data_IF_610319259029
#
_entry.id   IF_610319259029
#
_cell.length_a   1.000
_cell.length_b   1.000
_cell.length_c   1.000
_cell.angle_alpha   90.00
_cell.angle_beta   90.00
_cell.angle_gamma   90.00
#
_symmetry.space_group_name_H-M   'P 1'
#
loop_
_entity.id
_entity.type
_entity.pdbx_description
1 polymer ?
#
# COMPACT_ATOMS: atom_id res chain seq x y z
N UNK A 1 -0.64 16.57 -19.68
CA UNK A 1 -0.96 17.99 -19.15
C UNK A 1 0.22 18.80 -19.30
N UNK A 2 -0.10 20.21 -19.74
CA UNK A 2 1.10 21.23 -20.07
C UNK A 2 0.82 22.23 -19.04
N UNK A 3 2.20 22.89 -18.27
CA UNK A 3 1.80 24.08 -17.53
C UNK A 3 1.23 25.07 -18.54
N UNK A 4 0.79 25.97 -17.98
CA UNK A 4 0.22 27.79 -18.35
C UNK A 4 1.04 28.07 -19.65
N UNK A 5 2.62 28.22 -18.85
CA UNK A 5 3.66 28.68 -19.44
C UNK A 5 4.37 27.69 -20.65
N UNK A 6 3.51 26.60 -20.44
CA UNK A 6 3.93 25.58 -21.79
C UNK A 6 5.71 24.85 -21.45
N UNK A 7 6.27 25.59 -20.33
CA UNK A 7 8.00 24.81 -20.27
C UNK A 7 7.74 23.40 -19.75
N UNK A 8 6.69 23.14 -18.85
CA UNK A 8 6.57 21.81 -18.19
C UNK A 8 5.50 20.77 -18.57
N UNK A 9 5.96 19.85 -19.55
CA UNK A 9 4.35 18.52 -19.97
C UNK A 9 4.94 17.56 -19.04
N UNK A 10 3.69 17.45 -18.31
CA UNK A 10 3.07 16.01 -17.62
C UNK A 10 2.65 14.67 -18.38
N UNK A 11 3.38 13.89 -18.82
CA UNK A 11 2.20 12.63 -18.89
C UNK A 11 2.16 11.50 -17.42
N UNK A 12 1.33 11.63 -16.88
CA UNK A 12 1.37 10.28 -15.98
C UNK A 12 0.91 8.85 -17.05
N UNK A 13 1.76 7.71 -16.14
CA UNK A 13 1.52 6.71 -16.72
C UNK A 13 0.63 5.80 -15.38
N UNK A 14 0.30 4.62 -15.55
CA UNK A 14 -0.35 3.96 -14.57
C UNK A 14 0.98 3.32 -13.58
N UNK A 15 0.13 3.70 -11.92
CA UNK A 15 1.24 3.91 -11.01
C UNK A 15 1.69 2.32 -10.90
N UNK A 16 0.95 1.04 -11.04
CA UNK A 16 1.44 -0.34 -11.05
C UNK A 16 2.58 -0.47 -11.80
N UNK A 17 3.22 0.17 -12.67
CA UNK A 17 4.28 0.35 -13.53
C UNK A 17 5.16 1.18 -12.16
N UNK A 18 5.08 1.81 -12.00
CA UNK A 18 5.85 2.61 -10.97
C UNK A 18 5.92 1.13 -9.28
N UNK A 19 5.66 1.19 -8.74
CA UNK A 19 5.19 0.36 -7.22
C UNK A 19 3.87 -0.25 -7.29
N UNK A 20 4.02 -1.89 -7.45
CA UNK A 20 2.73 -2.58 -7.55
C UNK A 20 2.15 -2.57 -6.26
N UNK A 21 3.09 -2.45 -5.03
CA UNK A 21 2.77 -2.20 -3.42
C UNK A 21 3.23 -0.88 -2.88
N UNK A 22 2.59 0.15 -2.83
CA UNK A 22 2.56 1.69 -2.44
C UNK A 22 2.90 1.76 -1.10
N UNK A 23 3.20 0.80 -0.16
CA UNK A 23 3.12 0.43 1.14
C UNK A 23 4.50 1.00 1.97
N UNK A 24 5.48 0.96 1.01
CA UNK A 24 6.88 1.57 1.47
C UNK A 24 7.27 3.21 1.18
N UNK A 25 6.40 3.33 0.09
CA UNK A 25 6.39 4.68 -0.26
C UNK A 25 5.40 5.65 1.20
N UNK A 26 4.31 4.79 1.38
CA UNK A 26 3.01 5.74 2.15
C UNK A 26 3.71 5.85 3.39
N UNK A 27 4.52 4.93 4.26
CA UNK A 27 5.33 4.82 5.07
C UNK A 27 6.60 5.89 5.27
N UNK A 28 7.30 5.96 3.84
CA UNK A 28 8.26 6.62 3.61
C UNK A 28 7.89 8.29 4.00
N UNK A 29 6.41 8.50 2.98
CA UNK A 29 6.05 9.72 3.32
C UNK A 29 5.64 10.31 4.68
N UNK A 30 5.18 9.55 5.66
CA UNK A 30 4.86 9.49 6.66
C UNK A 30 5.93 10.18 7.69
N UNK A 31 6.99 8.86 7.85
CA UNK A 31 7.73 9.39 8.37
C UNK A 31 8.93 10.49 8.34
N UNK A 32 8.98 10.94 6.84
CA UNK A 32 9.76 12.40 6.29
C UNK A 32 8.84 13.50 6.28
N UNK A 33 7.71 13.38 6.63
CA UNK A 33 6.77 14.69 6.42
C UNK A 33 6.29 15.03 8.17
N UNK A 34 7.53 15.59 8.94
CA UNK A 34 7.25 15.82 10.45
C UNK A 34 6.57 17.73 10.04
N UNK A 35 5.76 17.98 8.63
CA UNK A 35 4.91 19.04 9.33
C UNK A 35 3.29 18.78 9.02
N UNK A 36 3.71 17.69 8.61
CA UNK A 36 1.94 17.07 8.45
C UNK A 36 1.90 15.81 9.87
N UNK A 37 2.86 15.13 10.02
CA UNK A 37 3.41 13.80 11.08
C UNK A 37 4.29 14.10 11.50
N UNK A 38 4.32 15.09 13.04
CA UNK A 38 5.48 15.56 13.99
C UNK A 38 5.71 14.73 14.90
N UNK A 39 4.63 13.84 15.35
CA UNK A 39 4.41 12.60 16.61
C UNK A 39 5.37 11.29 15.94
N UNK A 40 5.38 11.15 14.65
CA UNK A 40 5.76 9.82 13.80
C UNK A 40 6.79 10.00 13.47
N UNK A 41 7.64 8.99 14.71
CA UNK A 41 9.61 8.99 14.31
C UNK A 41 9.87 7.60 13.54
N UNK A 42 9.21 6.44 14.31
CA UNK A 42 9.94 5.21 13.82
C UNK A 42 8.15 4.43 13.30
N UNK A 43 8.59 3.48 12.37
CA UNK A 43 7.81 2.39 12.24
C UNK A 43 7.12 1.75 13.40
N UNK A 44 7.21 1.92 14.48
CA UNK A 44 6.31 1.51 15.80
C UNK A 44 5.21 2.27 15.82
N UNK A 45 5.40 3.64 15.74
CA UNK A 45 3.86 4.43 15.76
C UNK A 45 2.61 4.68 15.02
N UNK A 46 3.22 3.82 13.84
CA UNK A 46 2.50 3.76 12.97
C UNK A 46 1.33 2.01 12.84
N UNK A 47 0.16 2.29 12.34
CA UNK A 47 -0.53 1.16 12.55
C UNK A 47 -0.66 1.17 10.66
N UNK A 48 -0.78 0.20 10.11
CA UNK A 48 -0.64 -0.16 8.61
C UNK A 48 -1.25 -1.43 8.03
N UNK A 49 -2.26 -0.72 7.73
CA UNK A 49 -3.05 -1.62 7.16
C UNK A 49 -2.57 -1.76 5.23
N UNK A 50 -2.27 -2.87 4.53
CA UNK A 50 -1.65 -3.46 3.00
C UNK A 50 -3.11 -3.96 2.64
N UNK A 51 -3.16 -3.61 1.05
CA UNK A 51 -4.49 -4.23 0.31
C UNK A 51 -3.90 -4.56 -0.83
N UNK A 52 -3.89 -6.23 -1.62
CA UNK A 52 -3.31 -6.37 -2.30
C UNK A 52 -4.34 -6.80 -2.98
N UNK A 53 -4.96 -6.25 -4.67
CA UNK A 53 -5.28 -7.44 -5.26
C UNK A 53 -5.32 -8.74 -6.14
N UNK A 54 -4.05 -9.25 -4.73
CA UNK A 54 -4.18 -10.85 -4.81
C UNK A 54 -2.79 -11.28 -6.39
N UNK A 55 -2.24 -12.50 -6.21
CA UNK A 55 -1.77 -13.16 -7.12
C UNK A 55 -2.27 -14.06 -8.06
N UNK A 56 -2.73 -13.33 -9.39
CA UNK A 56 -3.05 -14.06 -9.92
C UNK A 56 -2.05 -15.03 -10.74
N UNK A 57 -2.91 -16.54 -10.53
CA UNK A 57 -2.07 -17.45 -10.69
C UNK A 57 -1.19 -17.96 -11.94
N UNK A 58 -0.44 -18.13 -12.27
CA UNK A 58 1.22 -18.70 -12.84
C UNK A 58 0.43 -19.90 -13.48
N UNK A 59 -1.24 -20.11 -13.70
CA UNK A 59 -1.62 -20.92 -14.65
C UNK A 59 -0.55 -21.62 -16.03
N UNK A 60 -0.29 -22.75 -15.45
CA UNK A 60 0.51 -23.37 -16.47
C UNK A 60 -0.21 -23.72 -17.86
N UNK A 61 -0.98 -22.82 -18.64
CA UNK A 61 -1.30 -23.05 -19.87
C UNK A 61 -0.57 -22.09 -21.34
N UNK A 62 0.20 -22.87 -21.28
CA UNK A 62 0.95 -22.59 -22.77
C UNK A 62 -0.06 -21.53 -23.99
N UNK A 63 0.89 -20.13 -23.82
CA UNK A 63 0.02 -18.77 -24.59
C UNK A 63 1.43 -18.08 -24.38
N UNK A 64 1.72 -18.10 -25.31
CA UNK A 64 3.09 -16.84 -25.94
C UNK A 64 3.51 -15.78 -25.54
N UNK A 65 4.92 -15.68 -25.12
CA UNK A 65 5.46 -14.61 -24.45
C UNK A 65 5.36 -13.15 -24.76
N UNK A 66 4.35 -12.77 -23.89
CA UNK A 66 3.77 -11.06 -24.50
C UNK A 66 4.54 -10.36 -23.16
N UNK A 67 5.29 -9.26 -23.25
CA UNK A 67 5.83 -8.22 -22.91
C UNK A 67 4.94 -7.51 -21.68
N UNK A 68 4.08 -7.83 -21.45
CA UNK A 68 2.89 -7.51 -20.64
C UNK A 68 3.38 -8.71 -19.31
N UNK A 69 3.77 -9.90 -19.56
CA UNK A 69 3.63 -10.87 -18.19
C UNK A 69 4.81 -10.64 -17.57
N UNK A 70 6.10 -10.12 -18.25
CA UNK A 70 7.95 -9.79 -17.50
C UNK A 70 7.22 -8.98 -16.85
N UNK A 71 6.35 -7.42 -17.03
CA UNK A 71 6.24 -6.48 -16.32
C UNK A 71 5.27 -6.89 -14.90
N UNK A 72 4.50 -8.06 -15.25
CA UNK A 72 3.41 -8.32 -14.05
C UNK A 72 4.18 -9.16 -13.04
N UNK A 73 5.30 -10.19 -13.49
CA UNK A 73 6.45 -10.54 -12.95
C UNK A 73 7.04 -9.82 -12.14
N UNK A 74 7.84 -8.79 -12.37
CA UNK A 74 8.52 -7.93 -12.08
C UNK A 74 7.72 -7.23 -11.01
N UNK A 75 6.26 -6.25 -11.00
CA UNK A 75 5.58 -5.71 -10.56
C UNK A 75 4.77 -6.62 -9.11
N UNK A 76 4.96 -8.03 -9.31
CA UNK A 76 5.05 -9.54 -8.43
C UNK A 76 5.63 -9.16 -7.26
N UNK A 77 7.16 -9.50 -7.78
CA UNK A 77 8.57 -9.62 -7.46
C UNK A 77 8.42 -8.04 -6.32
N UNK A 78 8.20 -6.82 -7.03
CA UNK A 78 8.28 -6.26 -6.23
C UNK A 78 7.55 -5.76 -5.33
N UNK A 79 6.40 -6.15 -5.49
CA UNK A 79 5.33 -5.98 -4.23
C UNK A 79 5.50 -7.14 -3.43
N UNK A 80 6.01 -7.94 -3.41
CA UNK A 80 6.82 -9.30 -2.55
C UNK A 80 7.65 -8.80 -1.85
N UNK A 81 8.84 -7.79 -2.36
CA UNK A 81 10.50 -7.22 -1.62
C UNK A 81 9.64 -6.50 -0.55
N UNK A 82 9.20 -5.27 -1.36
CA UNK A 82 8.16 -4.49 -0.09
C UNK A 82 7.32 -5.04 1.28
N UNK A 83 6.96 -5.96 0.86
CA UNK A 83 5.94 -6.49 1.98
C UNK A 83 6.77 -7.23 3.26
N UNK A 84 7.82 -8.27 2.55
CA UNK A 84 8.97 -8.83 3.08
C UNK A 84 9.40 -7.37 4.22
N UNK A 85 9.98 -6.53 3.10
CA UNK A 85 10.88 -5.38 3.86
C UNK A 85 10.06 -4.83 5.09
N UNK A 86 8.75 -4.56 4.91
CA UNK A 86 8.24 -3.71 5.83
C UNK A 86 7.58 -4.80 7.12
N UNK A 87 7.38 -5.78 6.55
CA UNK A 87 7.13 -7.13 7.90
C UNK A 87 8.41 -7.24 8.26
N UNK A 88 9.65 -7.27 8.15
CA UNK A 88 10.62 -7.22 8.83
C UNK A 88 11.14 -5.50 9.20
N UNK A 89 10.68 -4.64 9.25
CA UNK A 89 10.86 -3.38 9.99
C UNK A 89 10.13 -3.30 10.78
N UNK A 90 8.71 -3.75 11.48
CA UNK A 90 7.68 -3.93 12.08
C UNK A 90 8.07 -4.98 13.05
N UNK A 91 9.24 -6.17 12.84
CA UNK A 91 9.46 -6.72 13.95
C UNK A 91 8.13 -7.91 14.33
N UNK A 92 9.03 -7.77 15.98
CA UNK A 92 7.58 -7.70 17.26
C UNK A 92 6.86 -7.61 17.00
N UNK A 93 6.34 -6.30 16.52
CA UNK A 93 4.97 -5.33 16.47
C UNK A 93 4.49 -5.97 14.97
N UNK A 94 4.84 -6.34 14.76
CA UNK A 94 3.94 -7.06 12.84
C UNK A 94 2.58 -7.51 13.13
N UNK A 95 2.61 -7.74 14.53
CA UNK A 95 1.39 -9.08 14.45
C UNK A 95 0.51 -8.36 14.89
N UNK A 96 0.08 -6.63 15.39
CA UNK A 96 -0.40 -6.26 15.76
C UNK A 96 -0.69 -4.56 14.79
N UNK A 97 0.66 -4.29 14.29
CA UNK A 97 0.83 -2.66 13.89
C UNK A 97 0.51 -2.75 12.27
N UNK A 98 1.16 -4.01 11.55
CA UNK A 98 1.06 -4.22 10.28
C UNK A 98 0.29 -5.42 10.04
N UNK A 99 -0.66 -5.38 9.15
CA UNK A 99 -1.49 -6.11 8.15
C UNK A 99 -1.56 -6.25 7.05
N UNK A 100 -0.69 -7.25 6.30
CA UNK A 100 -1.08 -7.38 4.86
C UNK A 100 -2.37 -8.51 4.09
N UNK A 101 -3.28 -7.86 3.66
CA UNK A 101 -4.46 -9.15 3.07
C UNK A 101 -4.27 -8.80 1.48
N UNK A 102 -3.85 -9.79 1.06
CA UNK A 102 -3.38 -9.95 -0.72
C UNK A 102 -4.48 -11.67 -0.80
N UNK A 103 -5.77 -11.08 -1.76
CA UNK A 103 -6.26 -12.57 -2.20
C UNK A 103 -5.28 -13.43 -3.32
N UNK A 104 -5.45 -14.89 -2.17
CA UNK A 104 -4.69 -16.08 -3.05
C UNK A 104 -5.82 -16.52 -4.48
N UNK A 105 -4.83 -16.11 -5.63
CA UNK A 105 -5.57 -16.21 -6.87
C UNK A 105 -5.98 -17.99 -7.00
N UNK A 106 -5.39 -19.07 -6.10
CA UNK A 106 -5.73 -20.57 -6.24
C UNK A 106 -6.72 -20.71 -5.77
N UNK A 107 -7.22 -19.93 -4.56
CA UNK A 107 -8.24 -20.69 -4.20
C UNK A 107 -9.64 -20.50 -4.98
N UNK A 108 -9.77 -19.21 -5.39
CA UNK A 108 -10.78 -18.48 -6.39
C UNK A 108 -11.12 -19.71 -7.33
N UNK A 109 -9.66 -20.27 -8.09
CA UNK A 109 -10.61 -20.81 -9.20
C UNK A 109 -10.88 -22.36 -8.91
N UNK A 110 -10.64 -22.51 -7.43
CA UNK A 110 -10.94 -24.38 -7.22
C UNK A 110 -12.32 -24.31 -6.80
N UNK A 111 -13.17 -22.93 -6.06
CA UNK A 111 -14.63 -22.96 -6.45
C UNK A 111 -15.40 -22.38 -7.94
N UNK A 112 -14.63 -22.22 -8.90
CA UNK A 112 -14.86 -22.37 -10.70
C UNK A 112 -15.28 -21.30 -11.01
N UNK A 113 -15.03 -19.98 -9.90
CA UNK A 113 -15.18 -18.77 -10.46
C UNK A 113 -14.98 -17.96 -11.85
N UNK A 114 -14.17 -18.14 -12.00
CA UNK A 114 -12.79 -17.90 -12.64
C UNK A 114 -13.61 -17.87 -14.32
N UNK A 115 -14.33 -18.62 -15.08
CA UNK A 115 -15.09 -19.17 -16.07
C UNK A 115 -16.54 -18.86 -16.04
N UNK A 116 -17.04 -18.24 -15.34
CA UNK A 116 -18.59 -17.58 -15.40
C UNK A 116 -18.21 -16.57 -15.22
N UNK A 117 -17.58 -15.54 -15.63
CA UNK A 117 -17.29 -14.00 -15.80
C UNK A 117 -18.01 -13.63 -17.37
N UNK A 118 -19.13 -14.02 -17.99
CA UNK A 118 -19.84 -13.46 -18.87
C UNK A 118 -21.39 -12.95 -18.47
N UNK A 119 -21.89 -13.37 -17.61
CA UNK A 119 -22.98 -13.64 -17.03
C UNK A 119 -23.70 -13.22 -15.79
N UNK A 120 -22.85 -12.80 -15.09
CA UNK A 120 -24.10 -12.26 -13.63
C UNK A 120 -23.38 -10.77 -12.91
N UNK A 121 -24.58 -10.94 -11.69
CA UNK A 121 -24.31 -9.74 -11.28
C UNK A 121 -22.96 -8.81 -10.30
N UNK A 122 -22.31 -8.76 -10.65
CA UNK A 122 -21.00 -8.09 -10.63
C UNK A 122 -20.35 -7.95 -9.03
N UNK A 123 -21.79 -7.50 -8.09
CA UNK A 123 -21.75 -7.07 -7.05
C UNK A 123 -21.75 -8.43 -6.18
N UNK A 124 -22.54 -8.77 -6.37
CA UNK A 124 -22.79 -10.11 -5.09
C UNK A 124 -21.53 -11.24 -5.49
N UNK A 125 -21.23 -11.56 -6.96
CA UNK A 125 -19.82 -12.01 -6.94
C UNK A 125 -18.81 -11.83 -6.32
N UNK A 126 -18.34 -10.23 -6.07
CA UNK A 126 -17.22 -9.75 -5.21
C UNK A 126 -17.66 -9.49 -4.19
N UNK A 127 -18.81 -9.49 -3.62
CA UNK A 127 -19.13 -9.86 -1.86
C UNK A 127 -18.25 -11.21 -1.80
N UNK A 128 -19.07 -12.22 -2.55
CA UNK A 128 -18.79 -13.61 -2.00
C UNK A 128 -17.45 -13.42 -2.24
N UNK A 129 -16.56 -13.42 -2.86
CA UNK A 129 -15.27 -13.54 -3.40
C UNK A 129 -14.49 -12.61 -2.13
N UNK A 130 -15.09 -11.88 -1.36
CA UNK A 130 -14.15 -10.51 -0.36
C UNK A 130 -14.50 -11.70 0.86
N UNK A 131 -16.01 -12.27 1.25
CA UNK A 131 -16.07 -13.07 1.79
C UNK A 131 -15.19 -14.56 1.94
N UNK A 132 -14.80 -15.15 0.82
CA UNK A 132 -13.87 -16.15 0.53
C UNK A 132 -12.75 -15.54 1.08
N UNK A 133 -11.97 -14.36 1.12
CA UNK A 133 -10.87 -14.16 1.15
C UNK A 133 -10.75 -13.74 2.82
N UNK A 134 -11.71 -13.19 3.36
CA UNK A 134 -11.47 -13.45 4.99
C UNK A 134 -11.53 -14.17 5.71
N UNK A 135 -12.30 -15.45 5.40
CA UNK A 135 -12.36 -16.48 6.09
C UNK A 135 -10.66 -17.48 5.57
N UNK A 136 -9.57 -17.12 4.62
CA UNK A 136 -8.44 -17.36 4.40
C UNK A 136 -7.89 -17.20 5.59
N UNK A 137 -6.96 -18.59 5.87
CA UNK A 137 -5.92 -18.50 6.73
C UNK A 137 -4.18 -17.09 6.09
N UNK A 138 -4.29 -16.38 6.99
CA UNK A 138 -3.65 -14.65 6.58
C UNK A 138 -2.42 -15.69 6.45
N UNK A 139 -1.57 -15.18 5.72
CA UNK A 139 -0.25 -15.39 5.29
C UNK A 139 0.84 -13.86 5.25
N UNK A 140 2.09 -14.29 5.94
CA UNK A 140 3.08 -13.42 6.69
C UNK A 140 3.83 -13.24 5.82
N UNK A 141 4.91 -12.74 5.58
CA UNK A 141 6.21 -12.37 5.25
C UNK A 141 7.19 -12.77 6.17
N UNK A 142 8.09 -13.28 6.07
CA UNK A 142 8.74 -13.51 7.04
C UNK A 142 10.55 -13.34 6.70
N UNK A 143 11.31 -12.95 6.96
CA UNK A 143 13.27 -13.00 6.35
C UNK A 143 13.54 -14.29 6.08
N UNK A 144 13.92 -14.46 5.12
CA UNK A 144 14.76 -15.98 4.76
C UNK A 144 13.43 -16.84 5.25
N UNK A 145 12.52 -17.08 5.63
CA UNK A 145 11.79 -18.14 5.83
C UNK A 145 10.32 -17.82 4.86
N UNK A 146 10.57 -16.56 4.01
CA UNK A 146 9.01 -16.63 3.01
C UNK A 146 8.24 -16.44 3.75
N UNK A 147 6.78 -16.55 2.39
CA UNK A 147 5.34 -16.44 2.84
C UNK A 147 5.02 -17.57 3.96
N UNK A 148 4.81 -17.25 5.40
CA UNK A 148 4.48 -18.67 6.28
C UNK A 148 2.90 -18.37 6.46
N UNK A 149 2.04 -19.24 6.21
CA UNK A 149 0.42 -19.87 6.73
C UNK A 149 0.29 -19.11 7.98
N UNK A 150 -0.46 -18.76 8.71
CA UNK A 150 -0.60 -18.65 9.84
C UNK A 150 -2.17 -19.35 10.32
N UNK A 151 -2.73 -19.62 11.85
CA UNK A 151 -3.88 -20.22 11.58
C UNK A 151 -4.57 -19.38 11.90
N UNK A 152 -4.95 -18.22 12.16
CA UNK A 152 -5.39 -16.69 12.17
C UNK A 152 -5.91 -16.39 10.78
N UNK A 153 -7.03 -16.37 10.85
CA UNK A 153 -7.78 -15.98 9.35
C UNK A 153 -7.54 -14.30 8.94
N UNK A 154 -7.37 -14.08 7.68
CA UNK A 154 -7.65 -12.56 7.84
C UNK A 154 -9.01 -12.21 8.41
N UNK A 155 -9.72 -12.04 8.33
CA UNK A 155 -10.73 -11.45 9.16
C UNK A 155 -10.08 -11.77 10.72
N UNK A 156 -9.79 -12.60 11.23
CA UNK A 156 -9.63 -12.23 13.00
C UNK A 156 -8.22 -11.58 12.69
N UNK A 157 -7.10 -11.16 11.96
CA UNK A 157 -6.20 -10.42 12.07
C UNK A 157 -6.79 -8.89 11.92
N UNK A 158 -7.45 -8.60 10.90
CA UNK A 158 -8.47 -7.54 10.73
C UNK A 158 -9.15 -7.00 12.06
N UNK A 159 -9.58 -7.87 12.77
CA UNK A 159 -10.73 -8.06 13.78
C UNK A 159 -9.59 -7.63 15.15
N UNK A 160 -8.43 -7.94 15.16
CA UNK A 160 -7.06 -7.41 16.05
C UNK A 160 -6.50 -6.18 16.28
N UNK A 161 -6.18 -6.14 14.99
CA UNK A 161 -6.25 -4.59 14.62
C UNK A 161 -6.79 -3.70 14.65
N UNK A 162 -8.30 -3.94 14.03
CA UNK A 162 -9.43 -2.77 14.68
C UNK A 162 -9.31 -2.19 16.17
N UNK A 163 -8.75 -3.50 16.99
CA UNK A 163 -8.73 -3.39 18.19
C UNK A 163 -7.75 -2.01 18.78
N UNK A 164 -6.34 -2.02 17.95
CA UNK A 164 -5.41 -1.46 18.01
C UNK A 164 -5.92 -0.02 17.86
N UNK A 165 -6.66 0.21 15.98
CA UNK A 165 -7.16 1.41 15.61
C UNK A 165 -8.27 1.71 16.85
N UNK A 166 -9.12 1.54 17.62
CA UNK A 166 -9.91 1.43 18.61
C UNK A 166 -9.42 2.40 19.51
N UNK A 167 -8.12 1.73 20.42
CA UNK A 167 -7.52 2.62 21.41
C UNK A 167 -6.93 3.39 21.10
N UNK A 168 -6.18 3.58 20.01
CA UNK A 168 -5.53 4.88 19.41
C UNK A 168 -6.86 6.19 18.78
N UNK A 169 -7.87 5.42 18.72
CA UNK A 169 -8.73 6.87 18.70
C UNK A 169 -9.23 7.20 19.85
N UNK A 170 -9.36 6.16 21.01
CA UNK A 170 -9.72 6.99 22.04
C UNK A 170 -8.83 7.91 22.85
N UNK A 171 -7.53 7.58 22.76
CA UNK A 171 -6.56 8.22 23.33
C UNK A 171 -6.01 9.49 22.54
N UNK A 172 -6.93 9.80 21.16
CA UNK A 172 -6.81 10.69 20.49
C UNK A 172 -8.13 11.78 21.18
N UNK A 173 -9.16 11.26 21.55
CA UNK A 173 -9.98 12.21 22.29
C UNK A 173 -9.76 12.56 23.54
N UNK A 174 -8.26 12.15 24.42
CA UNK A 174 -8.37 12.69 25.33
C UNK A 174 -7.04 13.62 25.33
N UNK A 175 -6.28 13.35 23.88
CA UNK A 175 -4.59 14.25 23.44
C UNK A 175 -5.48 15.54 23.56
N UNK A 176 -4.44 16.62 23.91
CA UNK A 176 -4.29 17.99 23.63
C UNK A 176 -3.99 18.21 22.26
N UNK A 177 -2.70 17.05 21.40
CA UNK A 177 -2.19 17.57 20.84
C UNK A 177 -2.55 16.61 19.53
N UNK A 178 -2.66 17.65 18.67
CA UNK A 178 -2.94 16.75 17.11
C UNK A 178 -2.53 16.15 16.87
N UNK A 179 -2.49 14.36 16.01
CA UNK A 179 -1.46 13.66 15.86
C UNK A 179 -1.48 13.92 14.41
N UNK A 180 -2.31 14.81 13.36
CA UNK A 180 -1.50 15.39 12.30
C UNK A 180 -2.07 16.71 11.97
N UNK A 181 -0.96 17.35 11.31
CA UNK A 181 -1.32 18.87 11.37
C UNK A 181 -1.37 19.05 9.62
N UNK A 182 -2.63 18.42 8.90
CA UNK A 182 -3.15 18.98 7.21
C UNK A 182 -2.68 20.49 7.60
N UNK A 183 -2.08 20.03 6.45
CA UNK A 183 -1.95 21.44 5.70
C UNK A 183 -2.76 22.31 5.31
N UNK A 184 -3.08 23.37 6.06
CA UNK A 184 -4.05 24.07 5.60
C UNK A 184 -3.80 24.67 3.85
N UNK A 185 -4.41 24.54 3.22
CA UNK A 185 -3.94 25.04 1.99
C UNK A 185 -4.42 27.27 1.96
N UNK A 186 -3.81 27.85 2.97
CA UNK A 186 -3.85 29.34 2.56
C UNK A 186 -3.74 29.38 1.50
N UNK A 187 -5.49 30.24 1.03
CA UNK A 187 -5.45 31.11 -0.23
C UNK A 187 -4.69 31.75 -0.97
N UNK A 188 -3.40 31.81 -0.71
CA UNK A 188 -2.31 33.21 -0.50
C UNK A 188 -1.56 32.67 -2.30
N UNK A 189 -1.86 33.03 -3.43
CA UNK A 189 -0.88 32.59 -4.36
C UNK A 189 0.55 32.79 -3.78
N UNK A 190 1.47 31.90 -4.28
CA UNK A 190 2.92 31.60 -3.51
C UNK A 190 3.17 32.54 -4.78
N UNK A 191 3.85 33.96 -4.31
CA UNK A 191 4.84 34.81 -4.77
C UNK A 191 5.93 33.74 -4.55
N UNK A 192 6.61 33.95 -6.26
CA UNK A 192 8.29 33.08 -5.93
C UNK A 192 9.15 33.85 -5.95
N UNK A 193 9.47 34.25 -5.36
CA UNK A 193 10.83 35.10 -4.95
C UNK A 193 11.93 33.91 -5.36
N UNK A 194 12.17 34.50 -6.56
CA UNK A 194 13.84 33.61 -7.20
C UNK A 194 14.86 34.43 -6.51
N UNK A 195 15.78 34.35 -5.39
CA UNK A 195 16.99 35.06 -5.10
C UNK A 195 17.87 34.30 -5.95
N UNK A 196 18.17 35.43 -7.08
CA UNK A 196 19.56 34.93 -7.64
C UNK A 196 20.63 35.83 -6.84
N UNK A 197 21.61 34.60 -6.46
CA UNK A 197 22.94 35.03 -5.46
C UNK A 197 23.85 35.65 -7.11
N UNK A 198 24.02 36.57 -7.44
CA UNK A 198 24.94 37.11 -8.27
C UNK A 198 26.25 37.27 -8.01
N UNK A 199 27.19 36.20 -8.13
CA UNK A 199 28.60 36.24 -7.62
C UNK A 199 29.50 37.60 -8.65
N UNK A 200 29.26 38.22 -7.94
CA UNK A 200 30.55 39.64 -8.00
C UNK A 200 31.76 38.88 -8.08
N UNK A 201 32.74 38.48 -8.60
CA UNK A 201 34.01 38.29 -8.74
C UNK A 201 34.62 39.59 -9.24
N UNK A 202 35.35 40.46 -8.65
CA UNK A 202 36.46 41.13 -8.14
C UNK A 202 37.91 40.86 -8.95
N UNK A 203 38.39 40.96 -9.87
CA UNK A 203 39.72 40.84 -10.33
C UNK A 203 40.21 42.42 -10.38
#
# INVERSE_FOLDING_TARGET
>A
MRSVDKRTKIVAIDGGIAMNNPTAAAITHVLNNKQEFPLCNVVEDLLVVSLGNGESDFGYQNQNSTPARFVRIAGEGASDMVDQAVSMAFGHCRTSNYVRIQANGIIAKKHGIVDKSMKSNKKADLLAMTDEMLAQKNVESVLFEGKKIVESTNFDKLETFTGELIKEQERRKTSILPTVLLKQNSTSPRTSSATTLSTLSSY
#
